data_IF_828902677557
#
_entry.id   IF_828902677557
#
_cell.length_a   1.000
_cell.length_b   1.000
_cell.length_c   1.000
_cell.angle_alpha   90.00
_cell.angle_beta   90.00
_cell.angle_gamma   90.00
#
_symmetry.space_group_name_H-M   'P 1'
#
loop_
_entity.id
_entity.type
_entity.pdbx_description
1 polymer ?
#
# COMPACT_ATOMS: atom_id res chain seq x y z
N UNK A 1 13.87 -6.18 -5.48
CA UNK A 1 12.07 -6.26 -4.71
C UNK A 1 11.43 -5.77 -3.92
N UNK A 2 12.18 -6.71 -2.31
CA UNK A 2 11.80 -6.58 -1.23
C UNK A 2 12.16 -5.15 -0.41
N UNK A 3 12.99 -4.08 -0.76
CA UNK A 3 12.95 -3.02 -0.46
C UNK A 3 12.20 -2.17 -0.89
N UNK A 4 11.25 -2.48 -2.09
CA UNK A 4 10.89 -1.01 -2.49
C UNK A 4 9.06 -1.65 -1.53
N UNK A 5 8.79 -3.16 -1.55
CA UNK A 5 7.86 -3.52 -0.61
C UNK A 5 7.90 -2.98 1.23
N UNK A 6 9.25 -3.12 1.15
CA UNK A 6 9.45 -1.99 3.48
C UNK A 6 9.39 -0.54 2.60
N UNK A 7 9.67 -0.38 1.73
CA UNK A 7 9.40 1.41 1.92
C UNK A 7 7.57 1.64 1.50
N UNK A 8 7.16 0.80 0.78
CA UNK A 8 5.46 0.69 0.51
C UNK A 8 4.95 0.69 2.27
N UNK A 9 4.96 -0.64 2.85
CA UNK A 9 5.07 -0.79 4.18
C UNK A 9 5.03 0.50 5.11
N UNK A 10 6.48 1.39 4.83
CA UNK A 10 6.58 2.29 5.83
C UNK A 10 5.72 3.17 5.40
N UNK A 11 5.47 3.76 4.41
CA UNK A 11 4.96 4.72 3.69
C UNK A 11 3.26 4.68 4.20
N UNK A 12 2.99 3.66 4.17
CA UNK A 12 1.53 3.03 4.78
C UNK A 12 1.09 3.49 5.99
N UNK A 13 2.61 2.86 6.72
CA UNK A 13 2.08 3.15 8.71
C UNK A 13 2.12 5.05 8.55
N UNK A 14 2.78 5.71 7.57
CA UNK A 14 3.16 6.43 8.42
C UNK A 14 2.27 7.59 7.69
N UNK A 15 0.94 7.29 6.85
CA UNK A 15 0.22 7.79 6.18
C UNK A 15 -1.16 7.37 7.28
N UNK A 16 -0.90 5.98 7.89
CA UNK A 16 -2.36 6.19 8.47
C UNK A 16 -1.84 6.48 10.08
N UNK A 17 -0.62 6.47 10.55
CA UNK A 17 -0.87 7.27 11.65
C UNK A 17 -0.67 8.95 11.62
N UNK A 18 -0.45 9.60 10.15
CA UNK A 18 -1.06 10.79 10.06
C UNK A 18 -2.37 11.34 10.09
N UNK A 19 -3.33 10.00 9.25
CA UNK A 19 -4.80 10.18 9.41
C UNK A 19 -5.15 10.05 11.02
N UNK A 20 -4.55 8.72 11.45
CA UNK A 20 -5.29 8.60 12.96
C UNK A 20 -5.04 10.04 14.13
N UNK A 21 -4.14 10.71 13.66
CA UNK A 21 -3.48 11.75 14.40
C UNK A 21 -4.54 13.14 13.97
N UNK A 22 -5.20 13.35 12.51
CA UNK A 22 -5.81 14.47 12.34
C UNK A 22 -7.05 13.85 12.15
N UNK A 23 -7.65 12.63 12.43
CA UNK A 23 -9.20 12.10 12.51
C UNK A 23 -9.89 13.11 13.69
N UNK A 24 -9.21 13.52 14.67
CA UNK A 24 -9.63 14.39 16.16
C UNK A 24 -9.46 16.03 16.18
N UNK A 25 -9.03 16.37 14.71
CA UNK A 25 -9.09 17.70 14.03
C UNK A 25 -10.66 18.21 13.90
N UNK A 26 -11.20 19.57 14.70
CA UNK A 26 -12.96 19.77 14.66
C UNK A 26 -13.04 19.65 13.30
N UNK A 27 -14.05 20.04 12.21
CA UNK A 27 -14.39 20.22 10.88
C UNK A 27 -14.22 21.51 10.75
N UNK A 28 -14.28 22.72 12.01
CA UNK A 28 -14.18 23.83 11.15
C UNK A 28 -12.19 24.72 11.48
N UNK A 29 -11.16 23.43 11.47
CA UNK A 29 -9.89 23.99 11.25
C UNK A 29 -9.75 23.57 9.68
N UNK A 30 -8.72 24.50 8.99
CA UNK A 30 -7.86 24.12 8.03
C UNK A 30 -7.13 22.86 8.30
N UNK A 31 -6.85 22.42 9.07
CA UNK A 31 -6.52 20.88 8.77
C UNK A 31 -7.32 19.86 8.55
N UNK A 32 -8.74 19.77 8.53
CA UNK A 32 -9.52 18.76 7.60
C UNK A 32 -8.94 19.18 6.42
N UNK A 33 -8.74 19.79 5.45
CA UNK A 33 -8.09 19.45 4.51
C UNK A 33 -6.97 18.52 4.09
N UNK A 34 -6.16 18.97 5.38
CA UNK A 34 -4.92 17.77 4.96
C UNK A 34 -5.06 16.45 5.73
N UNK A 35 -6.14 16.24 6.81
CA UNK A 35 -6.80 14.70 7.32
C UNK A 35 -7.53 14.19 6.16
N UNK A 36 -7.98 14.82 4.82
CA UNK A 36 -8.67 14.51 3.61
C UNK A 36 -7.77 14.00 2.98
N UNK A 37 -6.26 14.81 2.70
CA UNK A 37 -5.71 14.34 1.88
C UNK A 37 -5.04 12.88 2.34
N UNK A 38 -4.40 13.01 3.58
CA UNK A 38 -4.13 11.74 4.26
C UNK A 38 -5.21 10.53 4.13
N UNK A 39 -6.20 10.78 3.75
CA UNK A 39 -7.17 9.47 3.84
C UNK A 39 -6.81 8.95 2.43
N UNK A 40 -7.06 9.78 1.53
CA UNK A 40 -6.81 9.63 -0.05
C UNK A 40 -5.55 9.26 -0.25
N UNK A 41 -4.63 9.46 0.39
CA UNK A 41 -3.39 9.03 0.02
C UNK A 41 -2.88 7.48 0.74
N UNK A 42 -3.45 7.32 1.92
CA UNK A 42 -4.12 6.06 2.40
C UNK A 42 -5.05 5.14 1.78
N UNK A 43 -5.84 5.82 0.82
CA UNK A 43 -6.76 4.69 0.25
C UNK A 43 -5.69 4.26 -1.14
N UNK A 44 -5.15 5.36 -1.74
CA UNK A 44 -4.01 5.03 -2.94
C UNK A 44 -3.04 4.42 -2.68
N UNK A 45 -2.40 3.98 -1.47
CA UNK A 45 -1.12 3.38 -1.09
C UNK A 45 -1.90 1.63 -0.76
N UNK A 46 -3.56 1.94 -0.16
CA UNK A 46 -4.07 0.08 -0.20
C UNK A 46 -4.22 -0.22 -1.46
N UNK A 47 -4.48 0.49 -2.50
CA UNK A 47 -4.42 0.00 -3.59
C UNK A 47 -3.44 -0.42 -4.71
N UNK A 48 -2.53 0.37 -4.27
CA UNK A 48 -1.02 0.05 -4.68
C UNK A 48 -0.49 -1.52 -4.21
N UNK A 49 -0.58 -1.51 -3.04
CA UNK A 49 -0.14 -2.99 -2.01
C UNK A 49 -0.77 -3.99 -2.47
N UNK A 50 -2.23 -4.13 -2.75
CA UNK A 50 -2.92 -4.96 -2.95
C UNK A 50 -2.93 -5.67 -4.59
N UNK A 51 -2.07 -4.27 -5.18
CA UNK A 51 -1.65 -5.20 -6.74
C UNK A 51 -0.53 -5.17 -6.80
N UNK A 52 0.19 -4.51 -5.57
CA UNK A 52 1.48 -5.48 -5.53
C UNK A 52 1.51 -7.01 -5.00
N UNK A 53 0.03 -7.46 -4.33
CA UNK A 53 0.19 -8.96 -3.54
C UNK A 53 -0.38 -9.74 -4.66
N UNK A 54 -1.04 -8.76 -5.81
CA UNK A 54 -1.60 -9.72 -7.02
C UNK A 54 -0.44 -9.91 -7.32
N UNK A 55 0.42 -9.59 -8.09
CA UNK A 55 1.96 -9.34 -8.62
C UNK A 55 2.70 -10.72 -8.36
N UNK A 56 2.52 -10.48 -6.89
CA UNK A 56 3.56 -11.99 -6.29
C UNK A 56 2.95 -12.43 -5.87
N UNK A 57 1.80 -13.44 -5.59
CA UNK A 57 0.83 -13.92 -5.93
C UNK A 57 0.84 -14.86 -7.31
N UNK A 58 0.40 -14.01 -8.47
CA UNK A 58 0.64 -14.72 -10.11
C UNK A 58 2.23 -15.35 -10.09
N UNK A 59 3.20 -13.91 -10.06
CA UNK A 59 4.91 -14.72 -10.10
C UNK A 59 5.07 -15.99 -9.41
N UNK A 60 4.93 -15.89 -8.31
CA UNK A 60 5.17 -17.20 -7.51
C UNK A 60 4.67 -18.67 -8.09
N UNK A 61 3.05 -18.25 -8.27
CA UNK A 61 1.89 -19.67 -9.25
C UNK A 61 2.48 -19.76 -10.60
N UNK A 62 3.41 -18.52 -11.15
CA UNK A 62 4.21 -19.15 -12.87
C UNK A 62 4.82 -19.80 -12.27
N UNK A 63 6.12 -19.65 -11.43
CA UNK A 63 7.43 -20.01 -10.60
C UNK A 63 6.65 -21.70 -10.18
N UNK A 64 6.01 -21.95 -9.96
CA UNK A 64 5.31 -23.17 -8.98
C UNK A 64 4.97 -23.86 -10.40
N UNK A 65 4.39 -23.41 -11.21
CA UNK A 65 3.36 -24.36 -12.05
C UNK A 65 4.33 -23.94 -13.84
N UNK A 66 5.42 -23.75 -13.66
CA UNK A 66 5.55 -23.27 -15.29
C UNK A 66 5.52 -24.48 -16.27
N UNK A 67 4.74 -24.37 -17.43
CA UNK A 67 4.89 -25.58 -18.22
C UNK A 67 5.88 -25.23 -19.18
N UNK A 68 7.14 -24.17 -19.23
CA UNK A 68 8.14 -23.75 -20.17
C UNK A 68 9.49 -24.25 -19.13
N UNK A 69 9.46 -24.96 -17.86
CA UNK A 69 10.37 -25.18 -17.23
C UNK A 69 11.22 -26.09 -17.69
N UNK A 70 12.77 -26.27 -17.96
CA UNK A 70 13.08 -27.60 -18.65
C UNK A 70 12.90 -28.41 -17.64
N UNK A 71 12.23 -29.59 -17.89
CA UNK A 71 12.57 -30.57 -17.47
C UNK A 71 13.93 -31.29 -17.59
N UNK A 72 14.77 -31.59 -16.17
CA UNK A 72 15.90 -32.27 -16.14
C UNK A 72 15.23 -34.08 -16.69
#
# INVERSE_FOLDING_TARGET
MGRALVVLAFLWVITLTGFLLLRQTPKTSPLWGLRDFFWMLLQALSIVSLLAIVALVTGIITLQRNPFAPGN
#
